data_IF_260237787884
#
_entry.id   IF_260237787884
#
_cell.length_a   1.000
_cell.length_b   1.000
_cell.length_c   1.000
_cell.angle_alpha   90.00
_cell.angle_beta   90.00
_cell.angle_gamma   90.00
#
_symmetry.space_group_name_H-M   'P 1'
#
loop_
_entity.id
_entity.type
_entity.pdbx_description
1 polymer ?
#
# COMPACT_ATOMS: atom_id res chain seq x y z
N UNK A 1 1.99 1.21 16.98
CA UNK A 1 0.90 0.40 16.22
C UNK A 1 0.93 -0.28 17.42
N UNK A 2 -0.07 -1.39 17.91
CA UNK A 2 0.27 -3.17 18.94
C UNK A 2 1.09 -4.21 17.97
N UNK A 3 1.45 -4.40 18.47
CA UNK A 3 2.58 -5.79 17.93
C UNK A 3 1.79 -6.91 17.12
N UNK A 4 0.82 -7.18 17.89
CA UNK A 4 -0.70 -8.39 18.13
C UNK A 4 -0.75 -7.69 16.39
N UNK A 5 -0.97 -6.73 15.80
CA UNK A 5 -1.37 -6.82 13.46
C UNK A 5 0.21 -6.94 13.19
N UNK A 6 1.10 -6.71 13.65
CA UNK A 6 1.97 -6.98 13.40
C UNK A 6 2.31 -8.22 13.06
N UNK A 7 2.66 -9.02 14.13
CA UNK A 7 2.44 -11.07 14.19
C UNK A 7 0.92 -11.47 12.92
N UNK A 8 0.52 -10.78 12.80
CA UNK A 8 -0.93 -11.41 12.25
C UNK A 8 -0.65 -10.80 10.14
N UNK A 9 0.29 -10.22 9.93
CA UNK A 9 0.36 -10.49 8.44
C UNK A 9 1.49 -10.97 8.27
N UNK A 10 2.69 -10.94 8.84
CA UNK A 10 3.28 -12.36 8.74
C UNK A 10 2.54 -13.60 8.86
N UNK A 11 1.84 -14.12 9.91
CA UNK A 11 1.30 -15.06 10.20
C UNK A 11 0.03 -15.70 8.89
N UNK A 12 -0.09 -14.23 8.36
CA UNK A 12 -1.05 -14.82 6.71
C UNK A 12 -0.33 -15.18 5.65
N UNK A 13 1.04 -14.40 5.88
CA UNK A 13 1.71 -14.95 4.65
C UNK A 13 2.36 -16.38 4.89
N UNK A 14 2.85 -16.99 5.85
CA UNK A 14 3.32 -17.90 6.39
C UNK A 14 2.58 -18.89 6.12
N UNK A 15 0.92 -18.93 6.28
CA UNK A 15 0.22 -19.88 6.59
C UNK A 15 -0.31 -20.00 4.91
N UNK A 16 -0.21 -18.98 4.30
CA UNK A 16 -0.46 -19.47 2.19
C UNK A 16 0.27 -20.18 1.54
N UNK A 17 -0.82 -20.82 0.51
CA UNK A 17 0.04 -22.27 0.12
C UNK A 17 0.55 -21.61 -1.14
N UNK A 18 0.03 -20.52 -2.03
CA UNK A 18 0.52 -19.47 -3.07
C UNK A 18 1.24 -19.01 -2.58
N UNK A 19 1.63 -18.04 -3.89
CA UNK A 19 2.85 -16.71 -3.85
C UNK A 19 1.83 -16.25 -2.96
N UNK A 20 2.30 -14.96 -2.34
CA UNK A 20 2.27 -14.19 -1.71
C UNK A 20 3.54 -13.06 -1.27
N UNK A 21 3.16 -11.59 -1.80
CA UNK A 21 4.20 -10.43 -2.20
C UNK A 21 3.41 -9.21 -1.26
N UNK A 22 3.89 -8.75 -0.65
CA UNK A 22 3.57 -7.50 -0.06
C UNK A 22 4.29 -6.19 -0.89
N UNK A 23 3.51 -4.84 -1.20
CA UNK A 23 4.12 -4.06 -1.64
C UNK A 23 4.03 -2.91 -0.28
N UNK A 24 4.83 -2.00 -0.04
CA UNK A 24 4.90 -0.92 -0.02
C UNK A 24 5.03 0.04 -0.65
N UNK A 25 4.08 1.32 -0.52
CA UNK A 25 3.67 2.38 -1.99
C UNK A 25 4.46 3.70 -1.36
N UNK A 26 5.44 3.90 -1.35
CA UNK A 26 6.21 5.28 -0.84
C UNK A 26 6.00 6.42 -1.28
N UNK A 27 4.73 6.84 -0.71
CA UNK A 27 4.42 8.00 -0.93
C UNK A 27 4.29 8.92 -0.05
N UNK A 28 5.21 9.79 -0.57
CA UNK A 28 5.56 11.39 0.51
C UNK A 28 4.01 12.00 0.77
N UNK A 29 4.05 12.24 1.96
CA UNK A 29 3.08 13.05 2.55
C UNK A 29 2.49 13.89 1.89
N UNK A 30 2.79 15.19 1.15
CA UNK A 30 2.44 15.94 0.23
C UNK A 30 1.57 15.36 -0.91
N UNK A 31 2.36 14.65 -1.51
CA UNK A 31 1.16 14.00 -2.26
C UNK A 31 -0.33 12.87 -1.74
N UNK A 32 0.11 12.91 -0.31
CA UNK A 32 -1.70 12.08 0.34
C UNK A 32 -2.35 13.36 0.58
N UNK A 33 -1.88 14.73 0.97
CA UNK A 33 -2.55 15.96 0.87
C UNK A 33 -3.47 16.27 -0.18
N UNK A 34 -2.65 16.19 -1.01
CA UNK A 34 -3.09 16.57 -2.66
C UNK A 34 -4.18 15.41 -3.16
N UNK A 35 -4.15 14.28 -2.79
CA UNK A 35 -5.07 12.94 -3.32
C UNK A 35 -6.23 13.35 -2.27
N UNK A 36 -5.87 13.44 -1.09
CA UNK A 36 -7.42 13.80 0.22
C UNK A 36 -8.13 14.62 -0.27
N UNK A 37 -7.51 16.10 -0.40
CA UNK A 37 -8.49 16.92 -1.24
C UNK A 37 -9.34 17.18 -2.17
N UNK A 38 -8.87 16.19 -3.26
CA UNK A 38 -9.97 15.79 -4.54
C UNK A 38 -11.20 14.82 -4.33
N UNK A 39 -10.94 14.37 -2.77
CA UNK A 39 -12.10 13.74 -2.48
C UNK A 39 -13.46 14.61 -2.17
N UNK A 40 -14.39 14.46 -2.83
CA UNK A 40 -16.13 14.85 -3.18
C UNK A 40 -16.56 15.09 -1.72
N UNK A 41 -16.24 14.40 -0.69
CA UNK A 41 -17.03 14.60 0.88
C UNK A 41 -16.85 15.44 1.38
N UNK A 42 -17.52 16.54 1.39
CA UNK A 42 -16.90 17.62 2.50
C UNK A 42 -17.47 17.33 4.09
N UNK A 43 -18.23 16.68 4.50
CA UNK A 43 -18.50 15.83 5.30
C UNK A 43 -17.26 14.91 6.32
N UNK A 44 -16.48 14.75 5.27
CA UNK A 44 -15.60 13.67 5.22
C UNK A 44 -13.83 14.45 5.40
N UNK A 45 -13.75 15.47 5.07
CA UNK A 45 -12.77 16.36 4.82
C UNK A 45 -12.89 17.27 6.06
N UNK A 46 -13.70 17.90 6.25
CA UNK A 46 -13.73 18.16 7.84
C UNK A 46 -13.62 17.48 9.14
N UNK A 47 -13.63 16.10 9.23
CA UNK A 47 -13.65 15.10 10.07
C UNK A 47 -12.21 14.64 10.08
N UNK A 48 -11.40 14.48 8.53
CA UNK A 48 -9.87 14.25 8.60
C UNK A 48 -9.26 15.53 8.09
N UNK A 49 -8.84 16.34 8.62
CA UNK A 49 -8.04 17.22 8.76
C UNK A 49 -6.57 17.02 7.76
N UNK A 50 -5.80 17.88 7.60
CA UNK A 50 -4.40 17.87 7.60
C UNK A 50 -3.56 17.32 8.61
N UNK A 51 -3.54 18.19 9.97
CA UNK A 51 -3.33 17.93 11.10
C UNK A 51 -3.46 16.24 11.31
N UNK A 52 -4.96 16.03 11.59
CA UNK A 52 -5.04 14.81 11.81
C UNK A 52 -4.12 13.91 10.84
N UNK A 53 -3.85 13.96 9.46
CA UNK A 53 -3.29 13.39 8.14
C UNK A 53 -1.67 12.95 8.61
N UNK A 54 -1.26 14.29 9.16
CA UNK A 54 0.15 14.82 9.52
C UNK A 54 0.51 13.59 11.17
N UNK A 55 -0.68 13.40 11.59
CA UNK A 55 -0.90 12.71 12.88
C UNK A 55 0.21 11.19 12.86
N UNK A 56 -1.15 10.68 11.90
CA UNK A 56 -1.06 9.32 11.46
C UNK A 56 0.08 8.79 10.32
N UNK A 57 0.54 9.77 9.77
CA UNK A 57 2.04 9.61 8.43
C UNK A 57 2.91 8.87 9.23
N UNK A 58 3.34 8.12 8.69
CA UNK A 58 4.65 7.72 9.11
C UNK A 58 5.76 7.22 7.77
N UNK A 59 6.76 7.72 7.27
CA UNK A 59 7.06 7.85 6.46
C UNK A 59 8.13 6.03 6.42
N UNK A 60 7.66 5.21 5.49
CA UNK A 60 8.24 3.83 5.63
C UNK A 60 8.00 2.85 7.02
N UNK A 61 6.83 3.05 7.11
CA UNK A 61 6.09 2.36 8.12
C UNK A 61 6.01 0.98 7.79
N UNK A 62 7.35 0.15 7.51
CA UNK A 62 7.39 -1.00 6.62
C UNK A 62 6.76 -2.60 8.01
N UNK A 63 6.27 -3.14 7.71
CA UNK A 63 6.23 -4.66 8.43
C UNK A 63 7.87 -5.19 8.40
N UNK A 64 7.33 -5.74 9.92
CA UNK A 64 9.31 -6.12 10.18
C UNK A 64 9.24 -7.78 9.31
N UNK A 65 11.00 -8.21 9.02
CA UNK A 65 11.06 -9.03 8.67
C UNK A 65 11.28 -9.03 6.96
N UNK A 66 11.19 -7.69 6.30
CA UNK A 66 11.58 -7.20 4.86
C UNK A 66 10.13 -8.06 4.33
N UNK A 67 9.20 -8.40 4.52
CA UNK A 67 8.63 -8.88 3.63
C UNK A 67 7.79 -7.74 2.71
N UNK A 68 7.87 -6.59 2.60
CA UNK A 68 7.61 -5.56 1.31
C UNK A 68 8.44 -5.18 0.59
N UNK A 69 8.47 -5.32 -0.48
CA UNK A 69 8.89 -4.64 -1.94
C UNK A 69 8.45 -3.17 -1.88
N UNK A 70 9.63 -2.38 -1.33
CA UNK A 70 9.46 -0.55 -1.21
C UNK A 70 9.19 -0.26 -3.11
N UNK A 71 7.97 0.62 -3.35
CA UNK A 71 7.49 1.32 -4.50
C UNK A 71 7.88 2.57 -4.61
N UNK A 72 8.89 3.25 -5.24
CA UNK A 72 9.37 4.61 -5.02
C UNK A 72 7.97 5.68 -5.26
N UNK A 73 7.73 6.50 -5.32
CA UNK A 73 6.44 7.90 -5.59
C UNK A 73 7.06 7.70 -7.03
N UNK A 74 8.18 7.55 -7.73
CA UNK A 74 9.34 7.99 -9.40
C UNK A 74 8.17 6.50 -9.80
N UNK A 75 7.83 5.86 -9.59
CA UNK A 75 7.54 4.75 -10.53
C UNK A 75 5.80 5.37 -10.87
N UNK A 76 6.04 5.13 -12.20
CA UNK A 76 5.07 5.29 -13.00
C UNK A 76 3.55 4.23 -12.63
N UNK A 77 2.38 4.40 -12.97
CA UNK A 77 1.48 3.75 -12.62
C UNK A 77 1.65 2.76 -13.38
N UNK A 78 1.70 2.51 -14.80
CA UNK A 78 2.33 1.40 -16.19
C UNK A 78 3.76 0.60 -15.06
N UNK A 79 4.76 0.92 -14.77
CA UNK A 79 6.00 0.45 -14.64
C UNK A 79 5.17 -0.56 -12.80
N UNK A 80 4.43 0.47 -12.31
CA UNK A 80 4.12 -0.35 -11.00
C UNK A 80 3.58 -0.98 -11.08
N UNK A 81 2.09 -1.36 -12.07
CA UNK A 81 1.32 -2.62 -12.21
C UNK A 81 1.56 -3.57 -12.73
N UNK A 82 3.05 -3.32 -13.95
CA UNK A 82 3.89 -4.48 -14.66
C UNK A 82 4.50 -5.09 -13.70
N UNK A 83 5.53 -4.38 -12.77
CA UNK A 83 6.29 -5.09 -11.87
C UNK A 83 5.38 -5.73 -10.76
N UNK A 84 3.58 -5.44 -10.27
CA UNK A 84 3.54 -6.05 -9.89
C UNK A 84 2.69 -7.47 -10.03
N UNK A 85 2.50 -7.19 -11.26
CA UNK A 85 1.73 -8.59 -11.84
C UNK A 85 3.06 -9.64 -12.34
N UNK A 86 4.21 -9.08 -13.07
CA UNK A 86 5.38 -10.05 -13.09
C UNK A 86 6.28 -11.12 -11.70
N UNK A 87 5.96 -10.12 -10.90
CA UNK A 87 6.56 -10.86 -9.02
C UNK A 87 5.53 -11.23 -8.69
N UNK A 88 4.22 -11.48 -9.29
CA UNK A 88 3.02 -11.78 -8.46
C UNK A 88 2.71 -13.59 -9.50
N UNK A 89 3.42 -13.24 -10.89
CA UNK A 89 2.61 -14.36 -11.97
C UNK A 89 1.66 -14.19 -12.52
N UNK A 90 0.87 -12.89 -12.34
CA UNK A 90 -0.07 -12.35 -12.84
C UNK A 90 -0.42 -12.26 -14.32
N UNK A 91 0.90 -12.11 -14.51
CA UNK A 91 1.09 -11.80 -15.68
C UNK A 91 0.91 -12.85 -17.20
N UNK A 92 0.97 -13.82 -16.34
CA UNK A 92 1.39 -15.33 -17.29
C UNK A 92 -0.25 -16.17 -17.28
N UNK A 93 -1.76 -15.34 -15.87
CA UNK A 93 -2.66 -16.09 -16.26
C UNK A 93 -3.80 -15.33 -16.75
N UNK A 94 -4.74 -16.07 -17.79
CA UNK A 94 -5.24 -15.19 -18.88
C UNK A 94 -6.39 -14.43 -17.74
N UNK A 95 -6.86 -13.64 -18.16
CA UNK A 95 -7.73 -12.33 -17.89
C UNK A 95 -9.01 -13.23 -17.65
N UNK A 96 -9.65 -13.46 -16.22
CA UNK A 96 -11.25 -13.74 -16.31
C UNK A 96 -11.84 -12.32 -16.73
N UNK A 97 -12.51 -12.97 -18.26
CA UNK A 97 -13.48 -12.14 -18.46
C UNK A 97 -14.84 -12.58 -18.44
N UNK A 98 -14.82 -11.33 -16.77
CA UNK A 98 -16.12 -11.36 -15.98
C UNK A 98 -17.70 -9.87 -16.88
#
# INVERSE_FOLDING_TARGET
RDSTNLSTAQGLVRVHRGVSRCYYLDVPYAETLLRHATKLDAAYLQQVTPDHLSDWYRAKDLLPGALETVIGADSSLENTVAQILHESGLDEIAPIDR
#
